data_IF_097565280740
#
_entry.id   IF_097565280740
#
_cell.length_a   1.000
_cell.length_b   1.000
_cell.length_c   1.000
_cell.angle_alpha   90.00
_cell.angle_beta   90.00
_cell.angle_gamma   90.00
#
_symmetry.space_group_name_H-M   'P 1'
#
loop_
_entity.id
_entity.type
_entity.pdbx_description
1 polymer ?
#
# COMPACT_ATOMS: atom_id res chain seq x y z
N UNK A 1 -11.09 -21.13 -1.67
CA UNK A 1 -10.18 -19.94 -0.69
C UNK A 1 -9.11 -21.42 -0.05
N UNK A 2 -8.47 -20.57 0.62
CA UNK A 2 -7.40 -21.84 1.57
C UNK A 2 -7.91 -21.53 2.88
N UNK A 3 -8.00 -22.53 3.90
CA UNK A 3 -7.90 -22.56 5.33
C UNK A 3 -7.00 -21.58 6.03
N UNK A 4 -7.44 -20.69 6.99
CA UNK A 4 -6.47 -20.05 7.95
C UNK A 4 -5.64 -19.07 6.74
N UNK A 5 -6.42 -18.33 5.75
CA UNK A 5 -6.25 -17.42 5.11
C UNK A 5 -6.68 -16.29 5.41
N UNK A 6 -5.79 -14.96 5.41
CA UNK A 6 -6.73 -13.96 5.34
C UNK A 6 -6.92 -13.33 4.09
N UNK A 7 -7.84 -12.95 3.68
CA UNK A 7 -7.92 -12.43 2.37
C UNK A 7 -8.97 -10.90 2.79
N UNK A 8 -8.53 -9.89 1.53
CA UNK A 8 -8.96 -9.06 1.27
C UNK A 8 -10.30 -8.64 0.73
N UNK A 9 -11.67 -8.36 0.66
CA UNK A 9 -12.58 -8.08 0.36
C UNK A 9 -12.89 -6.26 -0.09
N UNK A 10 -12.93 -6.34 -1.41
CA UNK A 10 -13.11 -4.82 -1.66
C UNK A 10 -13.96 -4.45 -2.33
N UNK A 11 -14.93 -3.33 -2.90
CA UNK A 11 -15.74 -2.94 -3.40
C UNK A 11 -15.68 -1.30 -3.68
N UNK A 12 -15.61 -0.77 -4.99
CA UNK A 12 -15.81 0.54 -5.09
C UNK A 12 -17.30 0.56 -5.24
N UNK A 13 -17.73 1.80 -4.29
CA UNK A 13 -19.21 2.47 -4.27
C UNK A 13 -19.40 3.69 -4.65
N UNK A 14 -20.04 4.47 -5.44
CA UNK A 14 -20.42 6.13 -5.63
C UNK A 14 -22.18 6.02 -4.90
N UNK A 15 -22.45 7.15 -4.28
CA UNK A 15 -23.73 7.60 -4.00
C UNK A 15 -24.05 8.58 -5.27
N UNK A 16 -24.92 7.76 -6.05
CA UNK A 16 -25.56 8.49 -7.62
C UNK A 16 -26.76 8.92 -7.46
N UNK A 17 -27.10 9.26 -5.81
CA UNK A 17 -28.21 9.87 -5.78
C UNK A 17 -28.18 11.71 -6.23
N UNK A 18 -29.56 11.80 -6.91
CA UNK A 18 -29.71 13.38 -6.96
C UNK A 18 -29.80 14.16 -6.13
N UNK A 19 -28.94 15.26 -5.46
CA UNK A 19 -28.70 15.82 -4.23
C UNK A 19 -29.34 16.94 -4.11
N UNK A 20 -30.03 17.53 -5.45
CA UNK A 20 -31.55 17.83 -5.48
C UNK A 20 -32.60 17.64 -4.97
N UNK A 21 -32.70 16.51 -4.82
CA UNK A 21 -33.81 15.81 -4.16
C UNK A 21 -33.92 16.34 -2.73
N UNK A 22 -35.42 16.69 -2.11
CA UNK A 22 -35.69 16.70 -0.93
C UNK A 22 -35.14 15.75 0.13
N UNK A 23 -34.76 15.72 1.13
CA UNK A 23 -35.05 14.08 2.03
C UNK A 23 -33.77 12.96 1.14
N UNK A 24 -32.82 13.65 0.95
CA UNK A 24 -31.65 12.53 0.55
C UNK A 24 -31.11 11.93 1.43
N UNK A 25 -30.88 10.31 1.78
CA UNK A 25 -30.30 10.04 2.89
C UNK A 25 -28.90 9.58 2.22
N UNK A 26 -28.12 8.83 2.71
CA UNK A 26 -27.30 8.82 2.25
C UNK A 26 -26.80 7.15 2.44
N UNK A 27 -26.49 5.89 1.51
CA UNK A 27 -25.95 4.53 1.13
C UNK A 27 -25.46 4.27 2.33
N UNK A 28 -25.77 3.28 3.24
CA UNK A 28 -25.36 2.93 4.88
C UNK A 28 -24.60 1.57 4.00
N UNK A 29 -23.82 1.42 4.09
CA UNK A 29 -22.85 -0.05 3.48
C UNK A 29 -22.08 -1.06 4.85
N UNK A 30 -22.74 -2.35 4.67
CA UNK A 30 -21.80 -2.90 5.22
C UNK A 30 -21.29 -4.11 4.80
N UNK A 31 -20.26 -4.36 4.92
CA UNK A 31 -19.55 -5.66 4.66
C UNK A 31 -19.90 -6.60 5.11
N UNK A 32 -20.13 -8.12 4.89
CA UNK A 32 -20.17 -9.46 5.44
C UNK A 32 -19.50 -10.52 4.76
N UNK A 33 -18.75 -11.24 5.67
CA UNK A 33 -18.32 -12.77 5.49
C UNK A 33 -18.80 -14.22 6.29
N UNK A 34 -19.70 -14.73 5.92
CA UNK A 34 -20.58 -15.82 6.11
C UNK A 34 -21.47 -15.42 7.61
N UNK A 35 -22.12 -14.14 6.78
CA UNK A 35 -22.98 -13.95 7.79
C UNK A 35 -22.49 -12.94 9.09
N UNK A 36 -21.17 -12.38 9.61
CA UNK A 36 -20.01 -12.18 10.15
C UNK A 36 -19.53 -10.62 9.56
N UNK A 37 -20.08 -9.62 10.37
CA UNK A 37 -20.00 -8.06 10.08
C UNK A 37 -18.33 -7.82 10.18
N UNK A 38 -17.71 -7.46 8.94
CA UNK A 38 -16.65 -7.52 8.54
C UNK A 38 -16.33 -5.59 9.07
N UNK A 39 -17.60 -5.23 9.38
CA UNK A 39 -16.58 -3.40 9.10
C UNK A 39 -18.18 -3.11 10.51
N UNK A 40 -18.30 -2.01 10.84
CA UNK A 40 -19.16 -0.95 11.23
C UNK A 40 -19.82 -0.93 9.88
N UNK A 41 -21.01 -0.10 9.58
CA UNK A 41 -21.90 0.61 8.97
C UNK A 41 -20.97 2.09 8.10
N UNK A 42 -21.03 1.64 6.90
CA UNK A 42 -20.18 3.30 5.94
C UNK A 42 -21.24 3.87 5.61
N UNK A 43 -21.52 5.31 5.63
CA UNK A 43 -21.82 6.05 5.20
C UNK A 43 -21.72 6.56 4.00
N UNK A 44 -22.14 6.24 2.60
CA UNK A 44 -21.49 6.69 1.59
C UNK A 44 -21.64 8.01 1.12
N UNK A 45 -20.67 9.06 1.15
CA UNK A 45 -21.11 10.45 1.00
C UNK A 45 -21.57 10.55 -0.06
N UNK A 46 -22.49 11.89 -0.33
CA UNK A 46 -23.00 12.29 -1.47
C UNK A 46 -22.05 12.67 -2.58
N UNK A 47 -22.41 12.34 -3.78
CA UNK A 47 -21.18 13.24 -4.56
C UNK A 47 -21.08 14.36 -4.69
N UNK A 48 -20.15 14.97 -4.97
CA UNK A 48 -20.63 17.14 -4.31
C UNK A 48 -20.68 17.13 -5.41
N UNK A 49 -21.85 18.03 -5.98
CA UNK A 49 -23.06 18.55 -6.74
C UNK A 49 -21.70 19.22 -7.24
N UNK A 50 -20.87 20.18 -7.27
CA UNK A 50 -20.23 21.45 -7.84
C UNK A 50 -19.65 20.80 -8.97
N UNK A 51 -19.26 19.62 -9.79
CA UNK A 51 -19.11 18.84 -10.61
C UNK A 51 -20.16 17.87 -11.52
N UNK A 52 -20.71 18.74 -11.85
CA UNK A 52 -22.20 17.73 -12.42
C UNK A 52 -22.09 16.87 -13.56
N UNK A 53 -20.51 15.91 -13.33
CA UNK A 53 -20.30 15.03 -14.60
C UNK A 53 -18.88 14.63 -14.06
N UNK A 54 -19.03 14.18 -12.71
CA UNK A 54 -18.29 13.18 -12.20
C UNK A 54 -18.68 12.63 -10.87
N UNK A 55 -18.98 11.01 -10.84
CA UNK A 55 -19.31 10.22 -10.06
C UNK A 55 -18.14 9.88 -8.98
N UNK A 56 -18.51 10.04 -7.82
CA UNK A 56 -17.15 9.74 -6.81
C UNK A 56 -17.18 8.16 -6.26
N UNK A 57 -15.85 7.86 -6.79
CA UNK A 57 -15.91 6.33 -6.39
C UNK A 57 -15.21 6.24 -4.94
N UNK A 58 -15.85 6.15 -4.14
CA UNK A 58 -15.40 5.47 -2.76
C UNK A 58 -14.76 3.52 -2.90
N UNK A 59 -13.40 3.58 -2.37
CA UNK A 59 -12.95 1.93 -2.26
C UNK A 59 -13.56 1.92 -0.62
N UNK A 60 -13.88 0.75 -0.31
CA UNK A 60 -14.69 0.13 0.94
C UNK A 60 -13.56 -1.38 0.32
N UNK A 61 -12.78 -1.26 1.52
CA UNK A 61 -11.88 -2.94 1.69
C UNK A 61 -12.04 -3.33 3.26
N UNK A 62 -12.32 -4.45 3.21
CA UNK A 62 -12.26 -4.84 4.78
C UNK A 62 -11.56 -6.79 4.51
N UNK A 63 -10.78 -7.03 5.80
CA UNK A 63 -10.01 -8.02 5.81
C UNK A 63 -10.78 -9.38 6.68
N UNK A 64 -10.92 -10.58 6.16
CA UNK A 64 -11.04 -11.58 7.33
C UNK A 64 -10.14 -12.89 7.11
N UNK A 65 -10.48 -13.45 7.88
CA UNK A 65 -9.74 -14.79 7.75
C UNK A 65 -10.26 -16.05 8.12
N UNK A 66 -9.96 -16.93 6.74
CA UNK A 66 -10.84 -17.88 6.92
C UNK A 66 -10.57 -18.94 8.10
N UNK A 67 -11.77 -19.74 8.48
CA UNK A 67 -11.05 -20.82 9.59
C UNK A 67 -10.72 -22.63 9.42
N UNK A 68 -10.36 -22.87 10.05
CA UNK A 68 -9.59 -24.05 9.64
C UNK A 68 -10.76 -25.13 8.90
N UNK A 69 -9.89 -25.49 7.51
CA UNK A 69 -11.13 -26.36 7.20
C UNK A 69 -11.38 -25.89 5.99
N UNK A 70 -12.13 -24.44 5.87
CA UNK A 70 -12.86 -23.81 5.21
C UNK A 70 -12.40 -23.54 4.45
N UNK A 71 -13.26 -23.96 2.85
CA UNK A 71 -12.44 -23.84 1.69
C UNK A 71 -13.37 -22.78 1.07
N UNK A 72 -14.44 -21.90 1.43
CA UNK A 72 -15.49 -21.02 0.85
C UNK A 72 -15.65 -20.57 1.80
N UNK A 73 -16.63 -19.10 1.39
CA UNK A 73 -17.05 -18.01 2.47
C UNK A 73 -18.22 -17.09 1.54
N UNK A 74 -19.17 -16.76 1.58
CA UNK A 74 -20.10 -15.95 1.53
C UNK A 74 -20.00 -14.79 2.09
N UNK A 75 -19.63 -14.39 0.96
CA UNK A 75 -19.79 -12.43 0.60
C UNK A 75 -20.47 -11.53 0.41
N UNK A 76 -21.11 -10.43 1.40
CA UNK A 76 -22.14 -10.14 0.96
C UNK A 76 -21.85 -8.69 1.28
N UNK A 77 -22.49 -7.55 0.21
CA UNK A 77 -22.65 -6.59 0.75
C UNK A 77 -24.11 -5.78 0.65
N UNK A 78 -24.23 -5.02 2.22
CA UNK A 78 -25.85 -4.42 2.09
C UNK A 78 -26.00 -3.63 2.66
N UNK A 79 -26.76 -2.58 1.83
CA UNK A 79 -27.11 -1.13 1.98
C UNK A 79 -28.25 -1.65 2.78
N UNK A 80 -27.94 -0.93 3.93
CA UNK A 80 -29.10 -0.32 5.03
C UNK A 80 -29.84 0.77 5.31
N UNK A 81 -29.95 1.39 4.39
CA UNK A 81 -30.39 3.06 3.92
C UNK A 81 -31.74 2.54 4.03
N UNK A 82 -32.72 3.13 4.74
CA UNK A 82 -34.70 2.86 5.17
C UNK A 82 -35.16 4.02 4.43
N UNK A 83 -34.39 4.98 3.92
CA UNK A 83 -35.77 5.92 3.23
C UNK A 83 -35.73 5.66 1.54
N UNK A 84 -36.85 6.00 1.01
CA UNK A 84 -37.63 5.81 0.12
C UNK A 84 -36.68 6.39 -1.15
N UNK A 85 -35.99 7.69 -1.15
CA UNK A 85 -35.33 8.69 -1.58
C UNK A 85 -33.45 8.57 -1.03
N UNK A 86 -32.83 8.51 -1.98
CA UNK A 86 -32.04 8.55 -1.68
C UNK A 86 -30.99 7.82 -1.24
N UNK A 87 -31.24 6.56 -1.70
CA UNK A 87 -30.53 5.42 -1.31
C UNK A 87 -29.61 4.84 -2.47
N UNK A 88 -29.90 4.95 -3.74
CA UNK A 88 -29.71 5.12 -5.06
C UNK A 88 -27.62 4.68 -5.41
N UNK A 89 -27.65 3.47 -4.99
CA UNK A 89 -26.06 2.78 -4.97
C UNK A 89 -25.60 2.21 -6.41
N UNK A 90 -24.25 3.08 -6.71
CA UNK A 90 -23.33 2.37 -7.92
C UNK A 90 -22.43 1.50 -7.65
N UNK A 91 -22.21 0.43 -7.73
CA UNK A 91 -21.19 -0.23 -7.64
C UNK A 91 -19.95 -0.68 -8.25
N UNK A 92 -18.83 -0.79 -8.59
CA UNK A 92 -17.64 -1.04 -9.15
C UNK A 92 -16.42 -1.71 -8.71
N UNK A 93 -16.02 -2.81 -9.22
CA UNK A 93 -14.19 -3.26 -9.06
C UNK A 93 -14.59 -4.33 -7.55
N UNK A 94 -15.84 -5.10 -7.78
CA UNK A 94 -15.93 -5.99 -6.51
C UNK A 94 -14.99 -7.02 -7.05
N UNK A 95 -13.96 -7.38 -5.96
CA UNK A 95 -13.17 -8.48 -5.80
C UNK A 95 -12.33 -9.02 -4.23
N UNK A 96 -12.13 -10.36 -4.37
CA UNK A 96 -11.46 -10.85 -3.53
C UNK A 96 -9.95 -11.28 -3.34
N UNK A 97 -9.09 -10.98 -2.54
CA UNK A 97 -7.36 -11.41 -2.84
C UNK A 97 -7.51 -12.04 -1.41
N UNK A 98 -6.24 -12.90 -1.50
CA UNK A 98 -5.55 -13.44 -0.20
C UNK A 98 -4.78 -12.49 -0.30
N UNK A 99 -4.40 -12.61 1.24
CA UNK A 99 -3.31 -11.20 1.64
C UNK A 99 -2.12 -11.93 1.48
N UNK A 100 -2.16 -11.72 0.77
CA UNK A 100 -0.29 -12.66 0.76
C UNK A 100 0.82 -11.41 1.49
N UNK A 101 1.65 -11.99 2.35
CA UNK A 101 2.46 -11.38 2.57
C UNK A 101 3.41 -10.49 1.56
N UNK A 102 3.46 -9.19 1.51
CA UNK A 102 4.55 -8.45 0.71
C UNK A 102 5.46 -8.84 0.69
N UNK A 103 6.44 -9.67 -0.61
CA UNK A 103 7.93 -10.67 -0.29
C UNK A 103 8.58 -9.02 -1.07
N UNK A 104 10.28 -8.43 -0.28
CA UNK A 104 10.63 -8.03 -0.73
C UNK A 104 11.40 -9.11 -1.72
N UNK A 105 11.89 -8.99 -2.79
CA UNK A 105 12.94 -10.26 -3.39
C UNK A 105 14.27 -9.03 -3.68
N UNK A 106 15.38 -9.68 -2.58
CA UNK A 106 16.36 -8.92 -2.49
C UNK A 106 17.36 -10.02 -3.53
N UNK A 107 17.84 -8.87 -4.40
CA UNK A 107 19.32 -10.55 -4.73
C UNK A 107 20.50 -9.54 -4.46
N UNK A 108 21.26 -10.69 -3.27
CA UNK A 108 22.35 -10.44 -2.62
C UNK A 108 23.50 -10.17 -3.07
N UNK A 109 23.36 -10.90 -4.20
CA UNK A 109 24.70 -10.36 -5.11
C UNK A 109 24.92 -9.03 -5.39
N UNK A 110 23.58 -8.17 -6.16
CA UNK A 110 23.57 -7.41 -6.50
C UNK A 110 23.30 -6.03 -5.05
N UNK A 111 22.88 -6.65 -3.94
CA UNK A 111 22.95 -6.03 -3.03
C UNK A 111 24.29 -5.50 -2.41
N UNK A 112 25.12 -6.70 -2.28
CA UNK A 112 26.33 -6.61 -1.97
C UNK A 112 27.40 -6.09 -3.13
N UNK A 113 27.63 -6.09 -4.58
CA UNK A 113 28.24 -5.48 -5.43
C UNK A 113 28.04 -3.99 -5.63
N UNK A 114 26.58 -3.53 -4.89
CA UNK A 114 26.17 -2.02 -5.47
C UNK A 114 25.64 -2.14 -6.79
N UNK A 115 24.64 -1.32 -7.02
CA UNK A 115 24.29 -0.88 -8.12
C UNK A 115 25.08 -0.40 -9.53
N UNK A 116 25.82 0.49 -8.62
CA UNK A 116 26.85 1.10 -9.93
C UNK A 116 28.31 0.21 -9.44
N UNK A 117 29.11 0.75 -10.88
CA UNK A 117 30.35 0.30 -10.93
C UNK A 117 31.30 1.64 -10.17
N UNK A 118 32.27 1.28 -9.04
CA UNK A 118 32.79 2.19 -9.00
C UNK A 118 33.84 3.03 -9.71
N UNK A 119 34.65 2.48 -10.52
CA UNK A 119 35.35 2.62 -11.40
C UNK A 119 35.03 3.52 -12.97
N UNK A 120 33.52 3.88 -13.06
CA UNK A 120 33.02 4.66 -13.81
C UNK A 120 31.34 5.08 -13.60
N UNK A 121 31.09 4.77 -12.42
CA UNK A 121 29.79 5.55 -11.90
C UNK A 121 28.50 5.14 -12.95
N UNK A 122 28.85 3.84 -13.67
CA UNK A 122 27.42 3.39 -14.39
C UNK A 122 26.78 2.29 -13.47
N UNK A 123 25.68 2.28 -14.10
CA UNK A 123 24.93 0.53 -13.54
C UNK A 123 25.45 -0.35 -14.11
N UNK A 124 25.56 -1.20 -13.00
CA UNK A 124 26.43 -2.23 -14.16
C UNK A 124 25.33 -3.43 -14.78
N UNK A 125 25.86 -3.27 -16.22
CA UNK A 125 25.07 -3.88 -17.27
C UNK A 125 24.74 -5.45 -16.82
N UNK A 126 25.92 -6.09 -16.53
CA UNK A 126 25.84 -7.67 -16.21
C UNK A 126 24.65 -8.16 -14.98
N UNK A 127 24.47 -7.16 -14.07
CA UNK A 127 23.33 -7.38 -13.31
C UNK A 127 21.64 -7.31 -13.88
N UNK A 128 21.74 -6.28 -14.47
CA UNK A 128 20.97 -5.69 -15.40
C UNK A 128 20.55 -6.84 -16.34
N UNK A 129 21.06 -7.39 -17.21
CA UNK A 129 20.88 -8.33 -18.09
C UNK A 129 20.66 -10.02 -17.12
N UNK A 130 20.70 -10.23 -15.40
CA UNK A 130 20.56 -10.89 -15.55
C UNK A 130 19.06 -10.84 -14.46
N UNK A 131 18.52 -9.79 -14.77
CA UNK A 131 17.24 -8.98 -13.94
C UNK A 131 17.82 -9.28 -12.00
N UNK A 132 18.71 -8.93 -12.20
CA UNK A 132 19.30 -8.69 -10.31
C UNK A 132 19.43 -7.35 -10.40
N UNK A 133 18.46 -6.48 -11.31
CA UNK A 133 18.31 -4.74 -11.12
C UNK A 133 17.53 -4.48 -12.08
N UNK A 134 16.87 -3.73 -12.08
CA UNK A 134 15.49 -2.87 -12.51
C UNK A 134 16.54 -2.37 -14.27
N UNK A 135 15.72 -3.04 -14.92
CA UNK A 135 16.40 -2.69 -16.96
C UNK A 135 15.98 -0.90 -16.63
N UNK A 136 15.46 -0.56 -16.20
CA UNK A 136 14.61 1.14 -16.32
C UNK A 136 16.32 1.64 -15.28
N UNK A 137 16.95 2.23 -15.39
CA UNK A 137 18.14 3.21 -14.99
C UNK A 137 16.67 4.19 -14.03
N UNK A 138 16.50 4.64 -12.76
CA UNK A 138 15.55 5.58 -12.35
C UNK A 138 16.14 6.54 -12.45
N UNK A 139 17.36 6.88 -12.78
CA UNK A 139 18.13 8.44 -13.01
C UNK A 139 18.61 8.59 -14.43
N UNK A 140 17.66 8.61 -15.50
CA UNK A 140 18.04 9.21 -17.00
C UNK A 140 18.33 10.51 -16.80
N UNK A 141 19.65 11.00 -17.35
CA UNK A 141 19.73 12.16 -17.35
C UNK A 141 21.35 12.15 -16.43
N UNK A 142 22.19 12.89 -16.47
CA UNK A 142 23.38 13.88 -15.73
C UNK A 142 22.21 15.18 -16.02
N UNK A 143 21.56 15.14 -15.25
CA UNK A 143 21.34 16.38 -14.37
C UNK A 143 22.31 17.09 -14.51
N UNK A 144 22.93 17.80 -15.14
CA UNK A 144 24.10 18.76 -15.52
C UNK A 144 23.69 19.93 -14.52
N UNK A 145 23.81 20.04 -12.68
CA UNK A 145 23.37 21.38 -12.45
C UNK A 145 24.51 22.07 -12.37
N UNK A 146 23.95 22.79 -13.30
CA UNK A 146 24.42 24.01 -14.03
C UNK A 146 24.56 24.94 -12.97
N UNK A 147 25.89 24.87 -11.92
CA UNK A 147 25.88 25.74 -10.76
C UNK A 147 26.26 27.20 -11.72
N UNK A 148 25.12 28.25 -11.35
CA UNK A 148 24.71 29.31 -11.91
C UNK A 148 26.11 30.28 -11.34
N UNK A 149 26.58 30.95 -12.14
CA UNK A 149 27.74 31.49 -12.58
C UNK A 149 28.07 32.99 -11.38
N UNK A 150 27.12 32.57 -10.12
CA UNK A 150 27.59 33.14 -8.46
C UNK A 150 28.35 32.93 -7.87
N UNK A 151 29.22 32.37 -7.54
CA UNK A 151 30.12 31.94 -6.54
C UNK A 151 29.40 31.81 -5.04
N UNK A 152 28.67 30.48 -4.90
CA UNK A 152 28.46 30.57 -3.39
C UNK A 152 29.25 30.70 -2.56
N UNK A 153 28.83 31.34 -1.30
CA UNK A 153 29.32 32.05 -0.28
C UNK A 153 30.01 30.21 0.17
N UNK A 154 31.38 30.37 0.36
CA UNK A 154 32.00 29.20 1.10
C UNK A 154 31.77 28.84 2.11
N UNK A 155 30.58 27.88 2.64
CA UNK A 155 30.40 27.54 3.75
C UNK A 155 31.20 25.89 3.65
N UNK A 156 31.77 25.98 4.48
CA UNK A 156 33.05 24.88 4.65
C UNK A 156 32.13 23.26 4.30
N UNK A 157 32.48 22.80 3.09
CA UNK A 157 32.22 21.41 3.10
C UNK A 157 33.26 20.39 4.40
N UNK A 158 32.43 20.01 5.08
CA UNK A 158 32.60 19.02 5.90
C UNK A 158 32.86 17.63 4.96
N UNK A 159 33.78 16.54 5.52
CA UNK A 159 33.49 15.86 4.51
C UNK A 159 32.32 14.62 4.90
N UNK A 160 31.21 14.19 4.41
CA UNK A 160 30.31 13.24 4.41
C UNK A 160 31.21 11.97 4.58
N UNK A 161 31.60 11.93 6.10
CA UNK A 161 31.89 10.60 6.25
C UNK A 161 31.08 9.34 5.94
N UNK A 162 30.81 7.85 5.45
CA UNK A 162 29.74 7.15 6.21
C UNK A 162 29.18 7.43 5.44
N UNK A 163 28.44 6.15 4.46
CA UNK A 163 26.93 5.77 3.94
C UNK A 163 26.31 5.43 5.66
N UNK A 164 24.94 5.76 5.52
CA UNK A 164 24.19 5.60 6.89
C UNK A 164 23.85 3.57 6.86
N UNK A 165 24.94 3.29 7.91
CA UNK A 165 25.17 1.90 8.42
C UNK A 165 23.53 2.06 8.92
N UNK A 166 22.48 1.11 8.32
CA UNK A 166 21.46 0.43 8.51
C UNK A 166 21.73 -0.51 9.95
N UNK A 167 21.29 0.44 10.94
CA UNK A 167 21.41 -0.79 12.36
C UNK A 167 20.45 -0.63 12.97
N UNK A 168 19.39 -1.86 13.16
CA UNK A 168 17.75 -1.99 13.33
C UNK A 168 16.68 -2.65 12.87
N UNK A 169 16.87 -3.57 12.33
CA UNK A 169 15.85 -4.43 11.94
C UNK A 169 15.67 -5.41 12.71
N UNK A 170 14.69 -5.61 13.46
CA UNK A 170 13.81 -5.88 14.25
C UNK A 170 13.04 -6.95 13.78
N UNK A 171 12.91 -8.81 13.34
CA UNK A 171 11.90 -9.79 12.37
C UNK A 171 11.50 -10.46 13.63
N UNK A 172 10.15 -10.07 13.49
CA UNK A 172 9.25 -11.11 14.11
C UNK A 172 8.89 -12.21 14.49
N UNK A 173 8.58 -12.28 13.05
CA UNK A 173 7.91 -13.50 11.84
C UNK A 173 8.26 -13.91 10.94
N UNK A 174 9.33 -14.17 10.66
CA UNK A 174 10.45 -14.33 9.58
C UNK A 174 10.31 -16.16 8.79
N UNK A 175 9.94 -16.36 7.89
CA UNK A 175 10.06 -18.01 7.70
C UNK A 175 10.75 -17.59 6.18
N UNK A 176 12.01 -18.19 6.50
CA UNK A 176 13.20 -18.44 5.74
C UNK A 176 13.20 -19.31 4.63
N UNK A 177 12.44 -18.67 3.08
CA UNK A 177 12.56 -19.06 2.06
C UNK A 177 13.45 -18.57 1.19
N UNK A 178 14.53 -19.69 0.63
CA UNK A 178 15.32 -19.70 -0.42
C UNK A 178 15.14 -20.55 -2.01
N UNK A 179 15.11 -19.83 -3.03
CA UNK A 179 14.68 -19.58 -4.15
C UNK A 179 16.09 -20.46 -4.95
N UNK A 180 15.53 -21.30 -5.67
CA UNK A 180 16.86 -21.95 -6.67
C UNK A 180 18.17 -21.19 -7.53
N UNK A 181 17.56 -19.81 -7.63
CA UNK A 181 18.06 -19.00 -8.09
C UNK A 181 18.97 -18.02 -7.12
N UNK A 182 19.35 -18.16 -6.07
CA UNK A 182 19.81 -17.26 -4.69
C UNK A 182 19.15 -16.28 -4.40
N UNK A 183 17.99 -16.33 -4.84
CA UNK A 183 17.13 -15.17 -4.37
C UNK A 183 16.53 -15.48 -2.92
N UNK A 184 16.37 -14.21 -2.29
CA UNK A 184 15.59 -14.88 -1.21
C UNK A 184 14.76 -13.49 -1.06
N UNK A 185 13.44 -14.82 -0.70
CA UNK A 185 12.08 -13.57 0.32
C UNK A 185 12.19 -13.29 1.65
N UNK A 186 11.85 -12.40 1.53
CA UNK A 186 11.74 -11.43 3.24
C UNK A 186 10.18 -11.05 3.22
N UNK A 187 9.41 -11.81 3.81
CA UNK A 187 7.95 -11.54 4.06
C UNK A 187 7.89 -10.37 4.66
N UNK A 188 7.24 -9.53 4.69
CA UNK A 188 6.97 -8.39 5.36
C UNK A 188 5.50 -8.36 5.97
N UNK A 189 5.18 -8.40 7.40
CA UNK A 189 4.05 -8.97 8.06
C UNK A 189 3.31 -7.57 7.92
N UNK A 190 1.85 -8.24 7.53
CA UNK A 190 0.53 -7.40 7.22
C UNK A 190 0.16 -6.10 7.71
N UNK A 191 0.65 -5.67 8.70
CA UNK A 191 0.36 -4.55 9.49
C UNK A 191 1.62 -3.32 9.54
N UNK A 192 1.31 -2.43 8.43
CA UNK A 192 2.14 -1.60 8.44
C UNK A 192 3.61 -1.61 8.67
N UNK A 193 4.11 -1.20 7.43
CA UNK A 193 5.89 -1.20 7.66
C UNK A 193 5.49 0.37 7.94
N UNK A 194 5.48 1.52 8.98
CA UNK A 194 6.35 2.69 9.78
C UNK A 194 7.57 2.64 9.48
N UNK A 195 8.00 3.52 8.42
CA UNK A 195 9.45 3.65 8.21
C UNK A 195 9.73 5.29 9.00
N UNK A 196 10.53 4.95 10.62
CA UNK A 196 10.43 6.34 11.17
C UNK A 196 12.30 6.64 11.08
N UNK A 197 12.18 7.34 10.04
CA UNK A 197 13.26 8.73 10.53
C UNK A 197 13.45 9.32 11.71
N UNK A 198 14.46 9.11 12.69
CA UNK A 198 14.09 9.55 14.00
C UNK A 198 14.95 11.18 13.44
N UNK A 199 14.19 12.12 13.66
CA UNK A 199 14.70 13.18 14.93
C UNK A 199 14.18 13.54 15.84
N UNK A 200 14.63 12.77 17.68
CA UNK A 200 13.82 13.44 18.51
C UNK A 200 12.48 13.44 18.87
N UNK A 201 11.94 13.46 20.03
CA UNK A 201 10.84 12.87 20.53
C UNK A 201 9.60 13.86 20.68
N UNK A 202 8.56 13.63 20.05
CA UNK A 202 7.23 14.16 20.81
C UNK A 202 6.43 13.14 21.15
N UNK A 203 5.81 12.89 21.98
CA UNK A 203 4.84 11.67 22.57
C UNK A 203 3.33 11.91 21.93
N UNK A 204 3.04 10.76 21.61
CA UNK A 204 1.85 10.52 21.10
C UNK A 204 1.43 8.92 21.72
N UNK A 205 0.22 8.90 22.48
CA UNK A 205 -0.71 7.84 22.71
C UNK A 205 -1.08 7.52 21.70
N UNK A 206 -1.49 5.86 21.87
CA UNK A 206 -2.46 5.30 20.94
C UNK A 206 -3.31 4.10 21.87
N UNK A 207 -4.44 4.90 22.12
CA UNK A 207 -5.46 4.17 22.88
C UNK A 207 -5.95 3.03 21.54
N UNK A 208 -6.24 2.09 22.63
CA UNK A 208 -7.06 0.54 22.33
C UNK A 208 -8.52 0.68 22.27
N UNK A 209 -9.14 0.71 21.30
CA UNK A 209 -10.46 0.51 21.58
C UNK A 209 -10.89 -0.87 21.33
N UNK A 210 -11.95 -1.44 22.23
CA UNK A 210 -12.40 -2.37 22.87
C UNK A 210 -13.92 -2.46 22.16
#
# INVERSE_FOLDING_TARGET
MQPNTTYSFAVYVSNVVNPDLSGVHNPIIQLYADDVALSEPFDVPLDSVSDQDQDIWTRLEQTFTTGAGQTSATLRLVDSATSSYGDDLAIAGLGVFACEPPYISLNLRAFLQGAYASSDGRMRDNLRQKSYLPLTQPYNDRQTITLGTKPPRLQYWRPVAMMPQWTGFWWNCATKTILPNGWRRLPLCCNVMVMWLTHKPTRLHCGSLR
#
